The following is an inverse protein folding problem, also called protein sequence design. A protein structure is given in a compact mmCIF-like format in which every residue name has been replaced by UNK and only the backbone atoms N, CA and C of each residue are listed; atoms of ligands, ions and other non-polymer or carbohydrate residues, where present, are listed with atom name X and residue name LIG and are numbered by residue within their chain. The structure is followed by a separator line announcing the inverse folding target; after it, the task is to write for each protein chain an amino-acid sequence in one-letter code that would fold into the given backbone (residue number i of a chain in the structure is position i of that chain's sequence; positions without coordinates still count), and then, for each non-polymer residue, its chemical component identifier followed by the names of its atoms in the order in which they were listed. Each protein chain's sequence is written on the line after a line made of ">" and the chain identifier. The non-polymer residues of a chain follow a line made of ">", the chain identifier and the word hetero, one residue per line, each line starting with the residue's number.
data_IF_963032828879
#
_entry.id   IF_963032828879
#
_cell.length_a   1.000
_cell.length_b   1.000
_cell.length_c   1.000
_cell.angle_alpha   90.00
_cell.angle_beta   90.00
_cell.angle_gamma   90.00
#
_symmetry.space_group_name_H-M   'P 1'
#
loop_
_entity.id
_entity.type
_entity.pdbx_description
1 polymer ?
#
# COMPACT_ATOMS: atom_id res chain seq x y z
N UNK A 1 -36.75 -20.05 5.67
CA UNK A 1 -36.18 -19.31 7.13
C UNK A 1 -34.58 -19.52 6.87
N UNK A 2 -34.10 -20.91 6.36
CA UNK A 2 -32.93 -21.22 5.98
C UNK A 2 -32.41 -20.40 4.75
N UNK A 3 -33.03 -20.04 3.62
CA UNK A 3 -33.24 -19.54 2.23
C UNK A 3 -32.45 -17.77 2.64
N UNK A 4 -33.15 -17.37 3.68
CA UNK A 4 -33.03 -15.74 3.90
C UNK A 4 -31.52 -15.51 4.48
N UNK A 5 -31.70 -16.93 5.39
CA UNK A 5 -30.00 -16.74 5.97
C UNK A 5 -29.17 -16.69 4.87
N UNK A 6 -28.65 -17.73 3.84
CA UNK A 6 -28.21 -18.13 2.72
C UNK A 6 -27.80 -16.44 2.05
N UNK A 7 -28.92 -15.98 1.60
CA UNK A 7 -29.40 -14.80 0.77
C UNK A 7 -28.12 -13.83 1.61
N UNK A 8 -28.10 -13.69 2.98
CA UNK A 8 -27.78 -12.53 3.65
C UNK A 8 -25.90 -12.57 3.58
N UNK A 9 -25.66 -14.00 4.18
CA UNK A 9 -24.52 -14.57 4.13
C UNK A 9 -23.47 -14.15 2.31
N UNK A 10 -24.19 -14.60 1.72
CA UNK A 10 -23.86 -14.20 0.39
C UNK A 10 -23.85 -12.85 -0.03
N UNK A 11 -24.66 -12.19 0.72
CA UNK A 11 -24.54 -10.72 0.68
C UNK A 11 -23.44 -9.87 1.01
N UNK A 12 -22.95 -10.17 2.29
CA UNK A 12 -22.15 -9.59 2.81
C UNK A 12 -21.04 -10.01 2.85
N UNK A 13 -20.58 -11.29 2.12
CA UNK A 13 -19.67 -12.26 1.83
C UNK A 13 -19.18 -10.82 0.22
N UNK A 14 -20.08 -11.03 -0.38
CA UNK A 14 -19.51 -10.11 -1.80
C UNK A 14 -19.36 -8.72 -1.56
N UNK A 15 -20.58 -8.06 -0.11
CA UNK A 15 -20.09 -6.57 -0.04
C UNK A 15 -18.38 -6.32 0.85
N UNK A 16 -18.35 -7.71 1.61
CA UNK A 16 -16.99 -7.60 2.14
C UNK A 16 -15.83 -7.93 1.49
N UNK A 17 -15.86 -8.84 0.90
CA UNK A 17 -14.29 -9.23 0.05
C UNK A 17 -14.31 -8.56 -0.85
N UNK A 18 -15.25 -8.47 -1.98
CA UNK A 18 -14.90 -7.27 -2.81
C UNK A 18 -14.32 -6.42 -2.83
N UNK A 19 -14.71 -5.12 -1.79
CA UNK A 19 -13.78 -4.31 -1.68
C UNK A 19 -12.30 -4.70 -1.03
N UNK A 20 -12.24 -5.70 -0.37
CA UNK A 20 -10.96 -5.91 0.42
C UNK A 20 -10.09 -6.08 -0.65
N UNK A 21 -10.61 -7.08 -1.67
CA UNK A 21 -9.34 -7.95 -3.07
C UNK A 21 -9.31 -6.32 -3.74
N UNK A 22 -9.97 -5.41 -4.18
CA UNK A 22 -9.86 -4.09 -4.33
C UNK A 22 -8.94 -3.27 -4.12
N UNK A 23 -8.72 -2.87 -2.79
CA UNK A 23 -7.71 -2.51 -1.61
C UNK A 23 -6.72 -3.00 -2.01
N UNK A 24 -6.30 -4.15 -1.56
CA UNK A 24 -5.13 -5.40 -1.79
C UNK A 24 -4.47 -4.60 -3.09
N UNK A 25 -5.15 -4.86 -3.83
CA UNK A 25 -4.67 -4.85 -5.37
C UNK A 25 -4.51 -3.31 -5.66
N UNK A 26 -4.98 -2.38 -5.37
CA UNK A 26 -4.52 -1.00 -5.65
C UNK A 26 -3.28 -0.78 -4.70
N UNK A 27 -3.45 -1.60 -3.44
CA UNK A 27 -1.71 -1.32 -2.41
C UNK A 27 -0.66 -2.28 -3.51
N UNK A 28 -1.07 -3.43 -3.94
CA UNK A 28 0.46 -3.70 -5.06
C UNK A 28 0.61 -3.20 -6.07
N UNK A 29 -0.17 -2.83 -6.55
CA UNK A 29 -0.25 -1.65 -7.77
C UNK A 29 0.15 -0.60 -7.55
N UNK A 30 0.70 0.22 -6.31
CA UNK A 30 0.89 1.26 -5.63
C UNK A 30 2.01 0.99 -5.26
N UNK A 31 2.89 -0.10 -4.69
CA UNK A 31 4.41 -0.25 -4.37
C UNK A 31 5.26 -0.92 -5.91
N UNK A 32 4.20 -1.00 -6.89
CA UNK A 32 5.15 -1.88 -8.11
C UNK A 32 5.37 -0.51 -9.23
N UNK A 33 4.43 0.57 -8.60
CA UNK A 33 4.90 2.03 -9.40
C UNK A 33 6.12 2.68 -8.98
N UNK A 34 6.49 2.49 -7.58
CA UNK A 34 7.43 3.01 -6.74
C UNK A 34 8.88 2.82 -7.75
N UNK A 35 9.36 4.65 -7.81
CA UNK A 35 10.54 4.87 -8.69
C UNK A 35 11.56 5.43 -7.90
N UNK A 36 12.90 5.11 -8.33
CA UNK A 36 13.56 6.35 -8.15
C UNK A 36 13.34 7.65 -8.15
N UNK A 37 13.40 8.87 -7.16
CA UNK A 37 12.91 10.05 -7.37
C UNK A 37 11.42 10.34 -6.83
N UNK A 38 11.05 9.25 -6.93
CA UNK A 38 9.58 9.47 -6.10
C UNK A 38 9.47 9.69 -4.54
N UNK A 39 8.66 10.94 -4.21
CA UNK A 39 8.28 11.31 -3.42
C UNK A 39 7.50 10.34 -2.39
N UNK A 40 7.62 9.75 -1.55
CA UNK A 40 6.91 9.18 -0.59
C UNK A 40 6.49 9.17 1.10
N UNK A 41 5.56 8.70 1.35
CA UNK A 41 4.84 8.70 2.99
C UNK A 41 4.97 7.15 3.64
N UNK A 42 5.59 7.19 4.62
CA UNK A 42 5.86 5.15 4.77
C UNK A 42 4.15 5.64 5.62
N UNK A 43 4.30 4.13 5.87
CA UNK A 43 2.93 3.96 7.25
C UNK A 43 3.15 4.66 8.64
N UNK A 44 4.66 4.89 8.93
CA UNK A 44 4.80 5.59 10.54
C UNK A 44 4.79 7.57 10.28
N UNK A 45 4.18 7.75 8.99
CA UNK A 45 4.48 9.24 8.83
C UNK A 45 5.42 9.79 8.39
N UNK A 46 6.92 9.34 7.78
CA UNK A 46 8.07 9.32 7.37
C UNK A 46 7.95 9.76 6.24
N UNK A 47 8.26 10.80 5.85
CA UNK A 47 8.66 12.08 4.80
C UNK A 47 9.99 11.37 4.01
N UNK A 48 10.14 11.12 2.46
CA UNK A 48 11.09 10.97 2.36
C UNK A 48 11.46 10.77 0.49
N UNK A 49 12.24 11.06 0.01
CA UNK A 49 12.32 10.41 -1.34
C UNK A 49 12.95 9.30 -1.72
N UNK A 50 12.40 8.32 -2.95
CA UNK A 50 13.61 7.33 -3.19
C UNK A 50 14.95 7.45 -3.50
N UNK A 51 15.73 6.73 -3.15
CA UNK A 51 17.11 6.43 -3.69
C UNK A 51 17.52 5.48 -4.18
N UNK A 52 16.79 4.18 -4.00
CA UNK A 52 17.08 3.20 -4.50
C UNK A 52 15.94 2.09 -4.14
N UNK A 53 15.58 1.50 -5.38
CA UNK A 53 14.59 0.45 -4.86
C UNK A 53 15.04 -1.13 -4.90
N UNK A 54 14.83 -2.31 -4.76
CA UNK A 54 14.79 -3.69 -4.56
C UNK A 54 13.47 -4.09 -4.28
N UNK A 55 13.45 -5.92 -4.66
CA UNK A 55 11.79 -6.65 -4.77
C UNK A 55 11.59 -6.22 -3.21
N UNK A 56 11.88 -6.65 -2.12
CA UNK A 56 11.72 -6.53 -0.70
C UNK A 56 11.83 -4.99 -0.18
N UNK A 57 12.05 -4.09 -0.45
CA UNK A 57 12.74 -3.05 0.44
C UNK A 57 13.08 -1.92 -0.66
N UNK A 58 12.61 -0.97 -0.07
CA UNK A 58 13.04 0.62 -0.72
C UNK A 58 13.91 1.56 0.20
N UNK A 59 14.88 2.04 -0.19
CA UNK A 59 15.93 3.09 0.39
C UNK A 59 15.04 4.32 0.55
N UNK A 60 14.77 4.81 1.12
CA UNK A 60 14.23 6.69 1.28
C UNK A 60 15.37 7.56 1.84
N UNK A 61 15.32 8.39 1.66
CA UNK A 61 16.35 9.75 1.90
C UNK A 61 15.36 10.62 2.81
N UNK A 62 15.22 11.15 4.43
CA UNK A 62 14.32 11.59 4.86
C UNK A 62 15.32 12.79 5.03
N UNK A 63 14.23 14.07 5.17
CA UNK A 63 14.93 15.54 5.34
C UNK A 63 16.41 15.49 6.49
N UNK A 64 16.52 14.90 7.05
CA UNK A 64 17.58 14.96 8.24
C UNK A 64 18.98 14.49 7.41
N UNK A 65 18.69 14.09 6.21
CA UNK A 65 19.55 13.69 5.06
C UNK A 65 20.28 12.30 5.13
N UNK A 66 19.78 11.51 6.27
CA UNK A 66 19.80 10.29 6.58
C UNK A 66 19.31 9.32 5.60
N UNK A 67 19.49 7.96 5.43
CA UNK A 67 18.94 7.01 4.36
C UNK A 67 18.89 6.08 5.61
N UNK A 68 17.71 5.56 5.25
CA UNK A 68 16.73 4.61 5.68
C UNK A 68 15.92 3.57 5.09
N UNK A 69 15.94 2.28 5.13
CA UNK A 69 15.23 0.89 4.47
C UNK A 69 14.11 0.30 4.98
N UNK A 70 13.02 1.06 3.94
CA UNK A 70 11.93 0.63 4.86
C UNK A 70 11.32 -0.42 3.88
N UNK A 71 10.73 -1.29 4.49
CA UNK A 71 9.84 -2.47 4.25
C UNK A 71 8.99 -1.67 2.41
N UNK A 72 9.05 -2.32 1.26
CA UNK A 72 7.99 -2.05 0.07
C UNK A 72 6.80 -1.90 0.40
N UNK A 73 6.03 -3.04 1.24
CA UNK A 73 4.47 -2.96 1.29
C UNK A 73 4.22 -2.01 2.61
N UNK A 74 5.75 -1.34 3.77
CA UNK A 74 5.26 -0.18 4.10
C UNK A 74 5.53 1.27 3.94
N UNK A 75 5.15 1.64 2.14
CA UNK A 75 4.44 2.61 1.68
C UNK A 75 3.14 3.03 1.41
N UNK A 76 2.76 3.98 2.07
CA UNK A 76 1.44 4.33 2.25
C UNK A 76 0.86 5.45 1.02
N UNK A 77 1.42 6.29 0.58
CA UNK A 77 1.19 6.98 -0.19
C UNK A 77 2.09 7.38 -1.12
N UNK A 78 2.56 7.33 -2.63
CA UNK A 78 3.23 7.98 -3.78
C UNK A 78 2.48 9.58 -3.81
N UNK A 79 3.03 10.23 -3.48
CA UNK A 79 3.32 11.62 -3.67
C UNK A 79 3.85 12.13 -5.36
N UNK A 80 2.63 12.38 -6.15
CA UNK A 80 2.84 12.54 -7.36
C UNK A 80 3.30 14.72 -7.38
N UNK A 81 4.81 15.40 -7.79
CA UNK A 81 4.65 16.21 -7.68
C UNK A 81 3.51 17.69 -8.68
#
# INVERSE_FOLDING_TARGET
>A
MLIFLVLIFVMFYFLMIRPQRKKQKEHEELVQELKRGDRVTTAGGIYGVIENTSEESIVIKVESGATIRVARGSVAIKREK
#
